data_IF_300949354875
#
_entry.id   IF_300949354875
#
_cell.length_a   1.000
_cell.length_b   1.000
_cell.length_c   1.000
_cell.angle_alpha   90.00
_cell.angle_beta   90.00
_cell.angle_gamma   90.00
#
_symmetry.space_group_name_H-M   'P 1'
#
loop_
_entity.id
_entity.type
_entity.pdbx_description
1 polymer ?
#
# COMPACT_ATOMS: atom_id res chain seq x y z
N UNK A 1 -7.40 3.18 -13.10
CA UNK A 1 -7.04 5.05 -12.85
C UNK A 1 -8.19 6.09 -13.14
N UNK A 2 -8.53 6.10 -14.14
CA UNK A 2 -9.76 7.35 -14.33
C UNK A 2 -10.93 6.86 -13.35
N UNK A 3 -11.48 6.05 -12.89
CA UNK A 3 -12.39 5.27 -11.85
C UNK A 3 -11.87 6.02 -10.73
N UNK A 4 -10.43 5.35 -10.20
CA UNK A 4 -10.28 6.18 -8.55
C UNK A 4 -10.39 7.63 -8.42
N UNK A 5 -9.83 8.73 -9.73
CA UNK A 5 -10.45 9.85 -9.51
C UNK A 5 -11.88 10.35 -9.68
N UNK A 6 -12.64 9.88 -10.39
CA UNK A 6 -14.07 10.39 -10.37
C UNK A 6 -14.61 9.34 -9.33
N UNK A 7 -14.77 8.34 -8.32
CA UNK A 7 -15.31 8.03 -7.49
C UNK A 7 -14.46 8.47 -6.23
N UNK A 8 -14.11 9.65 -6.15
CA UNK A 8 -13.14 10.80 -5.23
C UNK A 8 -14.41 10.90 -4.13
N UNK A 9 -15.69 11.41 -4.27
CA UNK A 9 -16.87 11.24 -3.10
C UNK A 9 -17.15 10.40 -2.52
N UNK A 10 -16.78 9.19 -3.04
CA UNK A 10 -16.72 7.87 -2.35
C UNK A 10 -15.44 7.17 -1.83
N UNK A 11 -14.71 8.23 -1.50
CA UNK A 11 -12.93 8.09 -0.91
C UNK A 11 -12.37 6.51 -0.95
N UNK A 12 -12.00 6.42 -2.11
CA UNK A 12 -11.09 5.55 -3.02
C UNK A 12 -10.18 5.43 -1.86
N UNK A 13 -9.56 4.32 -1.55
CA UNK A 13 -8.58 3.89 -0.76
C UNK A 13 -7.31 3.23 -1.16
N UNK A 14 -7.29 2.35 -2.05
CA UNK A 14 -6.41 1.69 -2.47
C UNK A 14 -6.66 1.12 -4.45
N UNK A 15 -5.48 1.09 -5.09
CA UNK A 15 -6.00 0.65 -6.26
C UNK A 15 -4.35 -0.40 -6.70
N UNK A 16 -5.08 -1.71 -6.68
CA UNK A 16 -4.28 -2.65 -6.83
C UNK A 16 -4.30 -3.32 -8.49
N UNK A 17 -3.03 -2.95 -9.22
CA UNK A 17 -3.38 -3.15 -10.83
C UNK A 17 -1.82 -4.44 -10.68
N UNK A 18 -2.17 -5.38 -11.73
CA UNK A 18 -1.06 -6.21 -12.38
C UNK A 18 -0.66 -6.03 -13.59
N UNK A 19 0.62 -6.48 -14.13
CA UNK A 19 0.96 -6.31 -15.55
C UNK A 19 2.24 -7.33 -15.63
N UNK A 20 2.00 -8.03 -16.26
CA UNK A 20 2.83 -9.23 -17.50
C UNK A 20 3.41 -8.79 -18.11
N UNK A 21 4.61 -9.09 -18.43
CA UNK A 21 5.64 -8.58 -19.50
C UNK A 21 6.05 -7.13 -19.44
N UNK A 22 5.63 -6.45 -18.55
CA UNK A 22 5.95 -4.90 -19.08
C UNK A 22 4.98 -4.20 -19.59
N UNK A 23 3.95 -5.08 -20.16
CA UNK A 23 2.64 -3.78 -21.06
C UNK A 23 1.73 -4.38 -21.18
N UNK A 24 1.48 -5.78 -20.88
CA UNK A 24 -0.15 -6.50 -20.95
C UNK A 24 -0.60 -6.43 -19.06
N UNK A 25 -1.58 -5.23 -19.07
CA UNK A 25 -2.23 -5.82 -17.90
C UNK A 25 -3.04 -6.90 -17.46
N UNK A 26 -2.52 -7.43 -16.32
CA UNK A 26 -3.14 -8.89 -16.13
C UNK A 26 -4.97 -8.61 -15.89
N UNK A 27 -5.48 -10.00 -15.57
CA UNK A 27 -7.05 -10.00 -15.97
C UNK A 27 -7.49 -9.32 -14.88
N UNK A 28 -6.92 -9.14 -13.27
CA UNK A 28 -7.88 -8.39 -12.49
C UNK A 28 -7.48 -7.21 -12.15
N UNK A 29 -7.90 -6.33 -11.89
CA UNK A 29 -7.21 -5.34 -10.89
C UNK A 29 -8.55 -4.84 -9.89
N UNK A 30 -8.01 -4.41 -8.30
CA UNK A 30 -8.75 -3.92 -7.41
C UNK A 30 -9.03 -2.70 -7.05
N UNK A 31 -9.94 -1.84 -6.79
CA UNK A 31 -10.03 -0.76 -6.21
C UNK A 31 -10.96 -0.74 -4.99
N UNK A 32 -10.72 -0.78 -3.60
CA UNK A 32 -11.40 -0.68 -2.61
C UNK A 32 -11.77 0.87 -2.08
N UNK A 33 -12.88 1.31 -1.85
CA UNK A 33 -13.27 2.66 -1.81
C UNK A 33 -14.66 2.51 -0.17
N UNK A 34 -14.54 3.75 0.40
CA UNK A 34 -15.82 3.49 1.29
C UNK A 34 -15.42 3.69 2.80
N UNK A 35 -16.32 3.49 3.51
CA UNK A 35 -15.35 3.34 4.93
C UNK A 35 -14.19 2.14 5.02
N UNK A 36 -13.55 2.14 6.08
CA UNK A 36 -12.70 1.17 6.56
C UNK A 36 -12.40 0.83 7.89
N UNK A 37 -12.14 -0.41 8.50
CA UNK A 37 -11.58 -0.69 9.47
C UNK A 37 -10.58 -0.25 9.02
N UNK A 38 -9.59 -0.23 9.73
CA UNK A 38 -8.70 0.60 9.81
C UNK A 38 -7.78 0.01 10.83
N UNK A 39 -6.16 -0.11 11.16
CA UNK A 39 -5.41 -0.89 11.98
C UNK A 39 -3.94 -0.36 11.62
N UNK A 40 -3.32 0.55 12.39
CA UNK A 40 -1.91 1.45 12.49
C UNK A 40 -1.19 0.93 13.40
N UNK A 41 0.14 0.59 13.74
CA UNK A 41 0.89 0.44 14.78
C UNK A 41 2.00 1.40 14.43
N UNK A 42 1.91 2.59 15.12
CA UNK A 42 2.33 3.52 15.46
C UNK A 42 3.69 3.54 16.77
N UNK A 43 4.30 4.44 16.24
CA UNK A 43 5.54 4.58 17.61
C UNK A 43 4.96 4.82 19.36
N UNK A 44 4.31 5.65 18.80
CA UNK A 44 3.13 5.84 20.30
C UNK A 44 2.48 4.67 20.72
N UNK A 45 1.83 3.40 19.79
CA UNK A 45 0.74 2.63 20.29
C UNK A 45 -0.33 2.02 19.04
N UNK A 46 -1.19 0.95 18.83
CA UNK A 46 -1.61 0.95 18.12
C UNK A 46 -3.10 1.23 17.71
N UNK A 47 -3.30 1.88 17.03
CA UNK A 47 -4.68 2.58 16.32
C UNK A 47 -4.89 1.68 15.42
N UNK A 48 -6.66 0.97 16.13
CA UNK A 48 -7.65 0.10 15.72
C UNK A 48 -8.80 0.20 15.62
N UNK A 49 -9.51 -0.09 14.85
CA UNK A 49 -11.01 0.36 14.58
C UNK A 49 -11.25 1.96 15.27
N UNK A 50 -10.83 2.52 15.51
CA UNK A 50 -10.68 3.82 16.02
C UNK A 50 -10.64 4.00 17.51
N UNK A 51 -10.14 2.56 17.99
CA UNK A 51 -9.60 2.89 19.72
C UNK A 51 -7.79 3.12 19.34
N UNK A 52 -7.44 3.10 20.70
CA UNK A 52 -6.15 3.57 21.05
C UNK A 52 -6.10 2.40 21.88
N UNK A 53 -4.45 1.50 21.84
CA UNK A 53 -4.51 0.23 22.25
C UNK A 53 -2.37 0.70 22.74
N UNK A 54 -1.68 -0.09 23.51
CA UNK A 54 -0.61 -0.12 23.70
C UNK A 54 -0.17 -0.91 22.61
N UNK A 55 1.30 -0.33 22.38
CA UNK A 55 2.09 -1.11 21.31
C UNK A 55 1.82 -2.57 21.98
N UNK A 56 2.23 -3.81 20.80
CA UNK A 56 2.14 -5.35 20.69
C UNK A 56 3.68 -5.96 21.62
N UNK A 57 4.01 -6.93 22.37
CA UNK A 57 4.94 -6.47 23.30
C UNK A 57 6.48 -7.43 22.50
N UNK A 58 5.78 -8.39 21.67
CA UNK A 58 6.30 -9.55 21.28
C UNK A 58 5.32 -10.28 20.36
N UNK A 59 6.34 -11.10 19.18
CA UNK A 59 5.60 -11.65 18.19
C UNK A 59 4.28 -12.20 17.88
N UNK A 60 3.66 -13.32 19.09
CA UNK A 60 2.47 -13.28 19.20
C UNK A 60 1.35 -12.34 19.56
N UNK A 61 1.98 -11.10 20.21
CA UNK A 61 0.90 -10.21 20.48
C UNK A 61 0.24 -9.96 19.14
N UNK A 62 1.64 -9.44 17.97
CA UNK A 62 1.62 -8.86 17.03
C UNK A 62 0.67 -9.60 16.29
N UNK A 63 0.86 -10.85 15.94
CA UNK A 63 0.02 -11.84 15.23
C UNK A 63 -1.63 -11.82 15.37
N UNK A 64 -1.54 -11.85 17.28
CA UNK A 64 -3.33 -11.87 17.51
C UNK A 64 -3.59 -10.54 16.86
N UNK A 65 -3.08 -9.32 16.87
CA UNK A 65 -3.84 -8.62 16.66
C UNK A 65 -4.31 -8.58 15.06
N UNK A 66 -3.62 -8.83 14.18
CA UNK A 66 -3.53 -9.35 13.13
C UNK A 66 -4.64 -10.41 12.66
N UNK A 67 -4.97 -11.30 13.55
CA UNK A 67 -5.76 -12.31 13.01
C UNK A 67 -7.18 -11.85 13.51
N UNK A 68 -6.70 -11.31 14.52
CA UNK A 68 -8.27 -10.14 14.51
C UNK A 68 -8.54 -9.34 13.72
N UNK A 69 -7.76 -8.35 13.19
CA UNK A 69 -8.29 -7.63 12.21
C UNK A 69 -8.49 -8.23 11.12
N UNK A 70 -7.86 -9.09 10.91
CA UNK A 70 -8.90 -10.16 9.67
C UNK A 70 -10.07 -10.79 9.59
N UNK A 71 -10.17 -11.37 11.10
CA UNK A 71 -11.67 -12.30 11.21
C UNK A 71 -12.38 -10.71 11.45
N UNK A 72 -11.96 -9.74 11.18
CA UNK A 72 -13.55 -8.59 11.61
C UNK A 72 -13.66 -7.74 10.32
N UNK A 73 -12.72 -8.38 9.21
CA UNK A 73 -13.03 -7.27 7.67
C UNK A 73 -14.31 -7.42 7.18
N UNK A 74 -14.95 -6.22 6.60
CA UNK A 74 -16.01 -6.56 5.87
C UNK A 74 -16.37 -7.54 5.08
N UNK A 75 -17.20 -8.35 5.45
CA UNK A 75 -17.59 -9.53 4.52
C UNK A 75 -18.02 -8.89 2.94
N UNK A 76 -17.97 -9.10 1.92
CA UNK A 76 -18.02 -8.20 0.72
C UNK A 76 -19.17 -9.16 -0.27
N UNK A 77 -20.00 -8.94 -0.42
CA UNK A 77 -20.92 -9.23 -1.03
C UNK A 77 -21.24 -8.55 -2.82
N UNK A 78 -21.51 -9.54 -3.63
CA UNK A 78 -21.60 -11.33 -4.16
C UNK A 78 -20.37 -11.86 -4.01
N UNK A 79 -20.51 -13.01 -3.58
CA UNK A 79 -19.68 -14.20 -3.80
C UNK A 79 -19.47 -14.08 -5.04
N UNK A 80 -18.13 -14.09 -6.14
CA UNK A 80 -17.75 -14.38 -7.04
C UNK A 80 -17.10 -15.64 -7.01
N UNK A 81 -17.00 -16.60 -7.73
CA UNK A 81 -16.30 -18.44 -7.74
C UNK A 81 -14.66 -17.44 -8.04
N UNK A 82 -13.86 -18.29 -7.84
CA UNK A 82 -12.51 -18.04 -8.63
C UNK A 82 -11.83 -16.76 -8.89
N UNK A 83 -12.62 -15.50 -7.57
CA UNK A 83 -11.62 -14.11 -7.72
C UNK A 83 -10.77 -14.61 -7.00
N UNK A 84 -9.76 -13.80 -7.20
CA UNK A 84 -8.95 -13.71 -6.66
C UNK A 84 -8.26 -13.05 -5.43
N UNK A 85 -8.87 -12.10 -4.95
CA UNK A 85 -9.02 -11.26 -4.40
C UNK A 85 -11.06 -10.35 -4.09
N UNK A 86 -11.39 -10.75 -3.13
CA UNK A 86 -12.86 -10.58 -2.54
C UNK A 86 -13.00 -9.55 -1.82
N UNK A 87 -11.80 -8.83 -0.92
CA UNK A 87 -11.80 -8.05 0.41
C UNK A 87 -10.85 -8.66 1.25
N UNK A 88 -10.39 -7.73 1.96
CA UNK A 88 -9.42 -8.06 2.87
C UNK A 88 -8.51 -7.10 3.19
N UNK A 89 -7.66 -6.91 4.18
CA UNK A 89 -6.65 -6.38 4.92
C UNK A 89 -5.99 -6.27 3.43
N UNK A 90 -5.70 -4.80 3.38
CA UNK A 90 -4.75 -4.20 2.02
C UNK A 90 -3.70 -2.82 2.93
N UNK A 91 -2.21 -2.70 2.49
CA UNK A 91 -1.66 -1.89 3.89
C UNK A 91 -0.10 -2.38 3.08
N UNK A 92 0.45 -1.69 4.37
CA UNK A 92 2.15 -1.85 4.36
C UNK A 92 2.40 -1.78 5.68
N UNK A 93 3.61 -3.14 5.85
CA UNK A 93 4.46 -3.16 6.65
C UNK A 93 6.00 -2.07 6.45
N UNK A 94 6.32 -1.60 7.34
CA UNK A 94 7.60 -1.59 7.20
C UNK A 94 8.70 -2.37 7.57
N UNK A 95 10.03 -2.47 7.31
CA UNK A 95 11.06 -3.57 7.81
C UNK A 95 10.91 -3.47 9.00
N UNK A 96 11.21 -2.52 10.20
CA UNK A 96 11.51 -2.74 11.29
C UNK A 96 10.36 -3.44 12.39
N UNK A 97 9.26 -3.90 11.17
CA UNK A 97 8.51 -4.68 11.77
C UNK A 97 8.75 -6.38 12.11
N UNK A 98 10.08 -6.44 11.79
CA UNK A 98 11.44 -7.47 11.83
C UNK A 98 11.73 -7.79 13.35
N UNK A 99 11.72 -7.01 13.80
CA UNK A 99 11.99 -6.52 15.43
C UNK A 99 10.93 -7.36 16.42
N UNK A 100 9.97 -7.97 15.76
CA UNK A 100 9.06 -8.41 16.80
C UNK A 100 9.43 -9.91 16.49
N UNK A 101 10.20 -9.99 15.80
CA UNK A 101 10.31 -11.68 15.21
C UNK A 101 12.21 -11.76 15.61
N UNK A 102 12.98 -11.15 15.37
CA UNK A 102 14.22 -10.76 15.70
C UNK A 102 14.60 -9.87 16.39
N UNK A 103 15.74 -10.41 17.14
CA UNK A 103 16.25 -9.42 18.17
C UNK A 103 17.49 -8.85 17.37
N UNK A 104 17.06 -7.57 17.14
CA UNK A 104 18.14 -6.57 16.12
C UNK A 104 18.72 -5.47 17.13
N UNK A 105 20.24 -5.91 17.49
CA UNK A 105 20.54 -4.84 18.53
C UNK A 105 20.56 -3.65 17.54
N UNK A 106 20.65 -2.02 17.91
CA UNK A 106 20.92 -0.67 17.32
C UNK A 106 19.40 -0.36 16.73
N UNK A 107 19.00 0.36 16.89
CA UNK A 107 17.81 1.23 16.34
C UNK A 107 18.70 2.07 15.36
N UNK A 108 18.40 2.70 13.52
CA UNK A 108 19.31 3.18 13.35
C UNK A 108 18.71 4.59 13.40
N UNK A 109 19.36 5.60 14.23
CA UNK A 109 18.66 6.85 14.34
C UNK A 109 19.20 7.87 13.09
N UNK A 110 17.38 7.47 12.04
CA UNK A 110 18.12 8.02 11.31
C UNK A 110 17.28 9.68 11.37
N UNK A 111 18.44 10.84 11.00
CA UNK A 111 17.87 12.10 10.97
C UNK A 111 16.62 12.22 10.20
N UNK A 112 15.74 12.77 10.71
CA UNK A 112 14.65 12.64 10.42
C UNK A 112 13.63 11.79 9.73
N UNK A 113 13.35 10.75 10.57
CA UNK A 113 12.70 9.60 10.61
C UNK A 113 11.30 10.75 10.08
N UNK A 114 10.54 9.73 9.01
CA UNK A 114 9.16 9.90 8.42
C UNK A 114 8.56 9.58 9.88
N UNK A 115 7.38 10.51 9.97
CA UNK A 115 6.06 9.77 11.16
C UNK A 115 5.36 9.30 10.53
N UNK A 116 5.99 8.21 9.66
CA UNK A 116 4.92 7.35 9.20
C UNK A 116 5.41 6.07 10.01
N UNK A 117 3.39 5.62 9.55
CA UNK A 117 2.83 4.00 11.08
C UNK A 117 4.31 2.77 10.55
N UNK A 118 4.39 2.18 11.59
CA UNK A 118 5.41 0.88 11.60
C UNK A 118 4.71 0.01 10.27
N UNK A 119 3.53 -0.11 10.65
CA UNK A 119 2.37 -0.87 9.69
C UNK A 119 0.97 -0.18 9.62
N UNK A 120 0.73 0.14 8.24
CA UNK A 120 -0.87 0.38 8.75
C UNK A 120 -1.50 -0.48 7.24
N UNK A 121 -2.76 -0.58 8.03
CA UNK A 121 -3.52 -1.69 6.87
C UNK A 121 -5.05 -1.27 7.04
N UNK A 122 -5.66 -0.96 6.26
CA UNK A 122 -7.34 -1.21 5.77
C UNK A 122 -8.26 -2.19 5.40
N UNK A 123 -9.26 -2.42 5.81
CA UNK A 123 -9.95 -3.09 5.29
C UNK A 123 -11.91 -2.41 4.66
N UNK A 124 -11.51 -2.41 3.95
CA UNK A 124 -12.80 -0.61 2.68
C UNK A 124 -14.01 -1.99 2.79
N UNK A 125 -14.90 -1.65 2.69
CA UNK A 125 -16.86 -2.12 2.80
C UNK A 125 -17.11 -2.26 1.07
N UNK A 126 -16.30 -1.56 0.36
CA UNK A 126 -16.63 -1.75 -0.95
C UNK A 126 -15.63 -2.03 -1.79
N UNK A 127 -15.55 -2.66 -2.79
CA UNK A 127 -14.53 -3.10 -3.84
C UNK A 127 -15.57 -2.82 -5.29
N UNK A 128 -14.40 -2.49 -6.21
CA UNK A 128 -14.66 -2.79 -7.92
C UNK A 128 -13.42 -3.73 -7.83
N UNK A 129 -14.27 -4.36 -8.83
CA UNK A 129 -13.29 -5.59 -9.17
C UNK A 129 -13.48 -5.65 -10.91
N UNK A 130 -12.12 -4.94 -11.37
CA UNK A 130 -12.46 -5.17 -12.92
C UNK A 130 -11.95 -6.14 -13.38
N UNK A 131 -12.58 -6.75 -14.41
CA UNK A 131 -12.45 -8.20 -15.42
C UNK A 131 -11.64 -7.32 -16.46
N UNK A 132 -10.75 -7.50 -16.81
CA UNK A 132 -10.59 -7.01 -18.25
C UNK A 132 -10.35 -7.61 -19.38
N UNK A 133 -10.19 -8.77 -18.78
CA UNK A 133 -11.25 -9.93 -20.10
C UNK A 133 -12.61 -9.70 -20.26
N UNK A 134 -13.40 -9.29 -19.41
CA UNK A 134 -14.56 -9.30 -19.73
C UNK A 134 -15.13 -8.23 -20.50
N UNK A 135 -14.43 -7.19 -19.93
CA UNK A 135 -14.95 -5.26 -19.96
C UNK A 135 -15.78 -5.32 -18.87
N UNK A 136 -15.77 -6.40 -17.55
CA UNK A 136 -17.18 -5.91 -17.03
C UNK A 136 -16.05 -5.14 -15.43
N UNK A 137 -17.19 -4.47 -14.75
CA UNK A 137 -17.07 -4.17 -13.61
C UNK A 137 -18.14 -4.70 -12.65
N UNK A 138 -17.17 -5.66 -11.49
CA UNK A 138 -18.47 -6.15 -10.66
C UNK A 138 -18.20 -4.91 -9.47
N UNK A 139 -19.05 -4.67 -8.65
CA UNK A 139 -19.12 -3.90 -7.45
C UNK A 139 -19.67 -4.95 -5.54
N UNK A 140 -18.61 -5.08 -5.56
CA UNK A 140 -18.77 -5.83 -3.81
C UNK A 140 -19.03 -5.01 -2.96
N UNK A 141 -19.88 -5.39 -2.30
CA UNK A 141 -20.09 -4.27 -0.64
C UNK A 141 -20.45 -4.91 0.21
N UNK A 142 -20.14 -4.78 1.79
CA UNK A 142 -20.42 -5.27 2.60
C UNK A 142 -21.89 -4.73 3.30
N UNK A 143 -22.60 -3.96 3.16
CA UNK A 143 -23.94 -3.83 3.09
C UNK A 143 -25.29 -4.38 2.39
N UNK A 144 -26.09 -4.27 2.87
CA UNK A 144 -27.47 -5.34 2.16
C UNK A 144 -27.51 -5.00 0.34
N UNK A 145 -28.53 -5.51 0.14
CA UNK A 145 -29.12 -5.86 -1.67
C UNK A 145 -29.75 -4.10 -1.70
N UNK A 146 -30.33 -3.69 -0.93
CA UNK A 146 -30.39 -1.66 -1.19
C UNK A 146 -29.33 -1.48 -1.45
N UNK A 147 -28.90 -1.23 -0.20
CA UNK A 147 -27.41 -0.83 -0.43
C UNK A 147 -26.46 -0.15 -1.69
N UNK A 148 -26.49 -1.47 -1.96
CA UNK A 148 -25.70 -2.01 -2.99
C UNK A 148 -25.95 -1.86 -4.00
N UNK A 149 -27.40 -1.63 -4.49
CA UNK A 149 -27.96 -1.30 -5.63
C UNK A 149 -27.70 0.25 -5.46
N UNK A 150 -28.01 1.14 -4.57
CA UNK A 150 -27.82 2.64 -4.17
C UNK A 150 -26.52 2.92 -4.53
N UNK A 151 -25.64 2.53 -4.32
CA UNK A 151 -24.05 2.34 -4.41
C UNK A 151 -23.58 2.13 -5.64
N UNK A 152 -24.00 1.34 -6.75
CA UNK A 152 -24.15 0.97 -8.21
C UNK A 152 -24.80 2.22 -8.81
N UNK A 153 -25.59 2.59 -8.40
CA UNK A 153 -26.14 3.58 -8.80
C UNK A 153 -25.63 4.83 -9.32
N UNK A 154 -24.74 5.81 -7.88
CA UNK A 154 -24.00 6.21 -7.62
C UNK A 154 -22.71 6.08 -8.28
N UNK A 155 -22.17 5.11 -7.87
CA UNK A 155 -20.59 4.83 -9.02
C UNK A 155 -21.25 4.67 -10.63
N UNK A 156 -21.99 4.64 -11.02
CA UNK A 156 -22.54 4.77 -12.15
C UNK A 156 -22.59 6.13 -12.41
N UNK A 157 -22.88 6.88 -11.90
CA UNK A 157 -23.51 8.76 -12.47
C UNK A 157 -21.93 8.76 -12.06
N UNK A 158 -21.11 8.70 -11.16
CA UNK A 158 -19.90 9.35 -10.79
C UNK A 158 -18.87 8.88 -12.43
N UNK A 159 -19.10 7.47 -12.64
CA UNK A 159 -17.95 7.05 -13.78
C UNK A 159 -18.67 7.70 -15.03
N UNK A 160 -19.76 8.18 -15.78
CA UNK A 160 -20.40 8.98 -16.76
C UNK A 160 -20.02 10.26 -16.30
N UNK A 161 -20.25 10.99 -15.25
CA UNK A 161 -19.94 12.21 -14.92
C UNK A 161 -18.59 12.77 -15.82
N UNK A 162 -18.04 14.21 -16.08
CA UNK A 162 -16.64 14.53 -15.99
C UNK A 162 -15.48 14.26 -15.38
N UNK A 163 -14.10 14.11 -15.83
CA UNK A 163 -12.90 13.63 -15.24
C UNK A 163 -12.99 15.18 -14.50
N UNK A 164 -12.62 14.86 -13.28
CA UNK A 164 -12.35 15.67 -12.00
C UNK A 164 -10.89 16.94 -12.91
N UNK A 165 -10.53 17.94 -12.95
CA UNK A 165 -9.43 18.52 -13.47
C UNK A 165 -8.17 18.19 -12.50
N UNK A 166 -7.00 18.22 -13.62
CA UNK A 166 -5.82 18.39 -13.10
C UNK A 166 -5.27 19.42 -12.09
N UNK A 167 -4.77 19.24 -11.22
CA UNK A 167 -4.14 20.81 -10.71
C UNK A 167 -3.03 20.45 -11.58
N UNK A 168 -2.53 21.52 -11.90
CA UNK A 168 -1.19 21.89 -12.54
C UNK A 168 -0.13 22.43 -12.23
N UNK A 169 -0.02 22.36 -11.07
CA UNK A 169 1.18 22.86 -9.86
C UNK A 169 2.09 22.21 -9.69
N UNK A 170 2.95 20.99 -10.48
CA UNK A 170 3.99 20.35 -9.79
C UNK A 170 5.02 20.93 -9.15
N UNK A 171 5.69 21.32 -8.56
CA UNK A 171 6.82 21.65 -7.82
C UNK A 171 7.76 20.25 -7.44
N UNK A 172 9.14 19.75 -7.45
CA UNK A 172 9.77 19.20 -6.90
C UNK A 172 10.86 19.46 -6.54
N UNK A 173 10.98 19.45 -5.15
CA UNK A 173 12.11 20.00 -4.38
C UNK A 173 13.56 19.51 -4.82
N UNK A 174 14.52 19.70 -4.51
CA UNK A 174 15.85 18.83 -4.35
C UNK A 174 15.82 17.52 -3.61
N UNK A 175 16.35 16.63 -4.29
CA UNK A 175 16.86 15.42 -3.19
C UNK A 175 17.73 14.98 -2.38
N UNK A 176 17.73 14.31 -1.09
CA UNK A 176 18.52 14.41 -0.51
C UNK A 176 18.83 12.53 -0.12
N UNK A 177 19.96 12.10 -0.34
CA UNK A 177 20.60 10.58 0.28
C UNK A 177 20.90 10.77 1.84
N UNK A 178 20.34 9.53 2.18
CA UNK A 178 20.49 9.15 3.58
C UNK A 178 22.11 8.89 3.68
N UNK A 179 23.05 8.17 2.32
CA UNK A 179 24.32 8.48 2.42
C UNK A 179 25.22 9.21 1.39
N UNK A 180 25.97 9.51 1.92
CA UNK A 180 26.73 10.02 0.53
C UNK A 180 27.16 9.17 -0.12
N UNK A 181 28.28 9.09 -1.13
CA UNK A 181 28.65 8.07 -2.17
C UNK A 181 29.84 7.39 -1.82
N UNK A 182 30.66 8.21 -0.89
CA UNK A 182 31.55 7.84 0.25
C UNK A 182 30.98 7.07 1.11
N UNK A 183 30.20 7.31 1.77
CA UNK A 183 29.82 6.87 3.34
C UNK A 183 29.01 5.33 2.14
N UNK A 184 28.39 5.26 1.57
CA UNK A 184 27.83 4.01 0.49
C UNK A 184 29.13 3.02 0.11
N UNK A 185 30.64 4.03 -0.25
CA UNK A 185 31.09 2.71 -0.81
C UNK A 185 32.18 2.16 0.46
N UNK A 186 32.24 3.32 1.43
CA UNK A 186 33.09 2.47 2.50
C UNK A 186 32.40 1.33 3.63
N UNK A 187 30.86 1.44 2.97
CA UNK A 187 29.79 0.36 3.79
C UNK A 187 29.59 -0.78 2.67
N UNK A 188 30.18 -0.92 1.49
CA UNK A 188 30.41 -1.88 0.87
C UNK A 188 31.76 -2.61 0.76
N UNK A 189 33.27 -2.01 0.75
CA UNK A 189 33.83 -2.59 1.50
C UNK A 189 33.82 -3.28 2.93
N UNK A 190 33.51 -2.69 3.89
CA UNK A 190 33.07 -3.56 5.43
C UNK A 190 32.41 -4.74 4.90
N UNK A 191 30.96 -4.49 4.21
CA UNK A 191 30.23 -5.85 4.13
C UNK A 191 31.03 -6.99 3.49
N UNK A 192 32.09 -6.41 2.41
CA UNK A 192 32.88 -7.40 1.72
C UNK A 192 33.67 -8.05 2.96
N UNK A 193 34.68 -7.13 3.97
CA UNK A 193 35.59 -7.92 4.42
C UNK A 193 34.45 -8.70 5.36
N UNK A 194 33.47 -8.69 5.90
CA UNK A 194 32.36 -9.83 6.65
C UNK A 194 31.89 -10.65 5.38
N UNK A 195 32.18 -10.49 4.40
CA UNK A 195 31.75 -11.97 3.31
C UNK A 195 33.30 -12.87 3.58
N UNK A 196 34.41 -11.72 3.76
CA UNK A 196 35.69 -12.49 3.40
C UNK A 196 36.03 -13.06 4.87
N UNK A 197 35.80 -13.06 6.10
CA UNK A 197 35.82 -13.62 7.31
C UNK A 197 34.77 -14.42 7.33
N UNK A 198 34.04 -14.87 6.73
CA UNK A 198 32.75 -16.09 6.61
C UNK A 198 31.41 -15.34 7.98
N UNK A 199 31.40 -14.41 8.29
CA UNK A 199 30.24 -14.06 8.92
C UNK A 199 28.67 -13.62 8.30
N UNK A 200 28.86 -13.34 7.14
CA UNK A 200 27.78 -13.66 6.09
C UNK A 200 28.00 -13.96 4.52
N UNK A 201 27.21 -14.05 3.85
CA UNK A 201 27.39 -14.93 2.38
C UNK A 201 26.84 -13.65 1.52
N UNK A 202 25.96 -12.67 2.12
CA UNK A 202 25.18 -11.52 1.34
C UNK A 202 24.88 -10.69 1.84
N UNK A 203 25.11 -9.36 1.79
CA UNK A 203 24.18 -8.02 2.19
C UNK A 203 23.53 -6.79 1.31
N UNK A 204 22.13 -6.77 1.15
CA UNK A 204 21.80 -5.77 0.68
C UNK A 204 21.94 -4.83 1.12
N UNK A 205 22.53 -3.60 0.85
CA UNK A 205 22.75 -2.08 1.81
C UNK A 205 21.79 -1.24 0.50
N UNK A 206 21.17 -0.32 1.42
CA UNK A 206 20.14 0.62 0.88
C UNK A 206 20.49 1.93 1.01
N UNK A 207 20.34 2.76 0.11
CA UNK A 207 20.18 4.17 0.22
C UNK A 207 18.61 4.74 0.13
N UNK A 208 18.36 6.10 0.97
CA UNK A 208 17.06 6.07 1.28
C UNK A 208 17.27 7.78 0.78
N UNK A 209 15.98 7.94 -0.20
CA UNK A 209 16.04 9.36 -0.74
C UNK A 209 14.62 10.05 -0.74
N UNK A 210 15.03 11.15 -0.16
CA UNK A 210 14.22 12.06 0.38
C UNK A 210 13.64 13.31 -0.09
N UNK A 211 12.83 13.43 -0.67
CA UNK A 211 12.28 15.04 -1.49
C UNK A 211 11.57 15.74 -1.12
N UNK A 212 10.74 17.25 -1.05
CA UNK A 212 9.85 17.88 -0.91
C UNK A 212 9.02 17.40 -2.09
N UNK A 213 7.26 17.66 -2.43
CA UNK A 213 6.72 18.28 -3.37
C UNK A 213 5.38 18.69 -3.47
N UNK A 214 4.77 19.05 -4.07
CA UNK A 214 3.45 18.95 -4.32
C UNK A 214 2.51 18.91 -5.26
N UNK A 215 3.11 17.43 -5.55
CA UNK A 215 2.62 16.50 -6.44
C UNK A 215 1.42 15.99 -5.36
N UNK A 216 -0.15 16.25 -6.76
CA UNK A 216 -1.20 14.87 -5.82
C UNK A 216 -0.44 13.26 -6.05
N UNK A 217 -0.50 12.76 -4.46
CA UNK A 217 -0.17 11.32 -4.40
C UNK A 217 -0.53 10.01 -5.71
N UNK A 218 -1.55 10.47 -5.76
CA UNK A 218 -2.24 9.76 -7.44
C UNK A 218 -1.39 9.56 -8.51
N UNK A 219 -0.59 10.85 -8.86
CA UNK A 219 -0.13 11.33 -9.96
C UNK A 219 1.60 10.80 -10.14
N UNK A 220 2.31 10.23 -8.49
CA UNK A 220 3.12 9.86 -9.01
C UNK A 220 2.66 7.84 -9.27
N UNK A 221 1.21 7.75 -8.86
CA UNK A 221 1.00 5.90 -9.50
C UNK A 221 1.27 6.48 -11.00
N UNK A 222 0.75 6.98 -11.47
CA UNK A 222 -0.17 7.63 -12.55
C UNK A 222 1.62 7.49 -13.80
N UNK A 223 2.48 8.09 -13.20
CA UNK A 223 3.42 8.57 -13.54
C UNK A 223 4.45 6.69 -13.35
N UNK A 224 4.38 5.94 -12.84
CA UNK A 224 5.22 4.60 -12.38
C UNK A 224 4.36 3.95 -12.98
N UNK A 225 3.14 4.12 -13.32
CA UNK A 225 2.63 3.28 -14.02
C UNK A 225 2.90 2.75 -15.44
N UNK A 226 3.28 4.26 -15.92
CA UNK A 226 3.55 4.54 -17.15
C UNK A 226 5.03 4.16 -17.65
N UNK A 227 5.93 4.50 -16.38
CA UNK A 227 7.46 4.36 -16.60
C UNK A 227 7.98 3.00 -16.82
N UNK A 228 7.36 1.89 -15.66
CA UNK A 228 7.92 0.83 -14.87
C UNK A 228 6.73 0.19 -14.59
N UNK A 229 5.61 -0.09 -15.58
CA UNK A 229 4.74 -1.15 -15.31
C UNK A 229 5.10 -2.58 -14.61
N UNK A 230 4.05 -3.18 -13.79
CA UNK A 230 5.48 -4.38 -13.19
C UNK A 230 4.29 -5.02 -12.74
N UNK A 231 4.56 -6.93 -12.34
CA UNK A 231 3.30 -7.68 -11.41
C UNK A 231 2.55 -7.11 -10.41
N UNK A 232 3.61 -6.13 -9.77
CA UNK A 232 2.94 -5.76 -7.96
C UNK A 232 2.93 -4.10 -8.36
N UNK A 233 1.44 -3.76 -9.08
CA UNK A 233 1.11 -2.27 -8.79
C UNK A 233 0.44 -1.90 -7.60
N UNK A 234 0.72 -0.75 -6.75
CA UNK A 234 -0.09 -0.36 -5.95
C UNK A 234 -0.03 1.48 -5.55
N UNK A 235 -1.09 2.19 -5.24
CA UNK A 235 -1.73 2.49 -4.83
C UNK A 235 -2.24 2.97 -3.81
N UNK A 236 -1.84 3.25 -2.14
CA UNK A 236 -2.80 2.69 -1.03
C UNK A 236 -2.52 3.82 -0.06
N UNK A 237 -3.82 4.43 0.18
CA UNK A 237 -4.28 5.94 0.87
C UNK A 237 -4.65 5.59 2.08
N UNK A 238 -3.60 5.79 2.82
CA UNK A 238 -3.51 4.83 4.43
C UNK A 238 -3.27 6.26 5.09
N UNK A 239 -3.94 7.35 4.95
CA UNK A 239 -4.44 8.83 5.77
C UNK A 239 -3.24 9.36 5.69
N UNK A 240 -2.84 9.81 6.84
CA UNK A 240 -1.99 10.79 6.39
C UNK A 240 -0.36 10.51 5.76
N UNK A 241 -0.46 8.84 5.26
CA UNK A 241 0.58 8.57 4.73
C UNK A 241 0.16 7.55 3.32
N UNK A 242 0.35 8.08 2.22
CA UNK A 242 0.47 7.08 1.26
C UNK A 242 1.77 6.48 0.36
N UNK A 243 1.44 5.24 0.02
CA UNK A 243 2.45 4.33 -0.16
C UNK A 243 2.09 4.33 -1.90
N UNK A 244 2.90 4.10 -2.59
CA UNK A 244 3.00 4.05 -4.01
C UNK A 244 4.24 3.13 -4.58
N UNK A 245 3.97 2.28 -5.31
CA UNK A 245 4.88 1.51 -5.87
C UNK A 245 4.65 0.82 -7.09
N UNK A 246 5.69 0.03 -7.48
CA UNK A 246 5.36 -1.00 -8.84
C UNK A 246 6.94 -2.03 -8.39
N UNK A 247 6.43 -2.98 -7.87
CA UNK A 247 7.29 -4.00 -7.16
C UNK A 247 7.47 -5.02 -8.67
N UNK A 248 8.66 -5.63 -8.88
CA UNK A 248 8.92 -6.45 -9.61
C UNK A 248 8.72 -7.91 -9.19
N UNK A 249 8.70 -7.89 -7.78
CA UNK A 249 8.58 -9.20 -6.59
C UNK A 249 7.75 -9.34 -5.44
N UNK A 250 7.08 -10.65 -5.67
CA UNK A 250 6.44 -11.06 -4.28
C UNK A 250 7.47 -11.23 -3.20
N UNK A 251 7.21 -11.01 -2.30
CA UNK A 251 7.68 -11.88 -0.99
C UNK A 251 6.87 -12.98 -0.57
N UNK A 252 5.95 -13.17 -0.95
CA UNK A 252 4.58 -14.19 -0.41
C UNK A 252 3.36 -14.80 -1.06
N UNK A 253 3.21 -15.74 -2.03
CA UNK A 253 1.57 -15.85 -2.13
C UNK A 253 1.01 -17.53 -1.87
#
# INVERSE_FOLDING_TARGET
VSTYRKLGPLKPRFLLESAEGGARFARYSFLGFGEALELRLEKTGLRYGGQFFPRPRNQSDLLDVLRDAVSRTPELQPHIPKLPFAGGLVGSAGYDTVRYFEHLPNLPQLIDEPRAPEAAYLAPDSLLVFDHLTRCIALLHAGGDSERQELRAEVRRLLAGPMPKAQQKAGIGPVQASLSRDEFVAAVERSKEYIAKGDIYQLVLSVRFTGQHTLEPFETYRALRLLNPSPYMFFCDLGDMQVVGSSPEALVR
#
